data_IF_837066460345
#
_entry.id   IF_837066460345
#
_cell.length_a   1.000
_cell.length_b   1.000
_cell.length_c   1.000
_cell.angle_alpha   90.00
_cell.angle_beta   90.00
_cell.angle_gamma   90.00
#
_symmetry.space_group_name_H-M   'P 1'
#
loop_
_entity.id
_entity.type
_entity.pdbx_description
1 polymer ?
#
# COMPACT_ATOMS: atom_id res chain seq x y z
N UNK A 1 67.55 16.86 -58.26
CA UNK A 1 65.81 17.40 -58.99
C UNK A 1 64.70 16.13 -58.36
N UNK A 2 64.16 16.30 -57.06
CA UNK A 2 63.26 15.09 -56.31
C UNK A 2 61.87 16.08 -56.37
N UNK A 3 60.87 15.60 -56.59
CA UNK A 3 59.77 15.56 -56.42
C UNK A 3 58.97 15.11 -55.28
N UNK A 4 58.88 16.15 -54.64
CA UNK A 4 57.70 15.58 -53.39
C UNK A 4 56.33 15.62 -53.90
N UNK A 5 55.88 14.37 -54.18
CA UNK A 5 54.38 14.53 -53.87
C UNK A 5 53.41 14.79 -52.32
N UNK A 6 52.60 15.74 -52.31
CA UNK A 6 51.98 16.09 -51.21
C UNK A 6 50.45 15.36 -51.39
N UNK A 7 50.58 14.77 -50.68
CA UNK A 7 49.12 14.15 -50.58
C UNK A 7 48.16 14.54 -49.69
N UNK A 8 47.52 15.58 -50.04
CA UNK A 8 46.67 15.94 -48.92
C UNK A 8 45.06 15.16 -48.80
N UNK A 9 45.16 14.61 -48.00
CA UNK A 9 43.91 13.25 -46.84
C UNK A 9 43.30 14.49 -46.70
N UNK A 10 41.93 14.32 -47.35
CA UNK A 10 40.94 14.90 -46.73
C UNK A 10 40.17 14.13 -46.03
N UNK A 11 40.48 14.20 -44.87
CA UNK A 11 39.21 13.10 -43.81
C UNK A 11 37.81 14.29 -43.94
N UNK A 12 36.98 13.56 -44.48
CA UNK A 12 35.61 13.22 -44.71
C UNK A 12 35.04 12.84 -43.19
N UNK A 13 35.19 13.63 -41.90
CA UNK A 13 34.42 13.41 -41.08
C UNK A 13 32.72 13.78 -41.18
N UNK A 14 32.32 12.24 -41.55
CA UNK A 14 30.85 12.31 -41.21
C UNK A 14 30.26 12.58 -40.30
N UNK A 15 29.85 13.42 -39.88
CA UNK A 15 28.98 13.20 -38.82
C UNK A 15 27.50 12.77 -39.28
N UNK A 16 27.53 11.85 -38.22
CA UNK A 16 26.40 10.53 -38.28
C UNK A 16 25.09 11.63 -37.31
N UNK A 17 24.88 12.53 -37.81
CA UNK A 17 23.51 13.29 -36.81
C UNK A 17 22.64 11.99 -37.01
N UNK A 18 21.64 12.07 -35.79
CA UNK A 18 20.54 10.54 -35.60
C UNK A 18 20.15 11.53 -36.21
N UNK A 19 19.65 11.04 -37.42
CA UNK A 19 17.99 11.21 -37.88
C UNK A 19 17.12 10.64 -37.11
N UNK A 20 16.53 11.86 -36.43
CA UNK A 20 14.86 10.97 -36.06
C UNK A 20 14.34 10.88 -37.11
N UNK A 21 13.85 9.73 -37.23
CA UNK A 21 13.40 8.65 -38.49
C UNK A 21 11.82 9.74 -38.03
N UNK A 22 11.46 10.74 -38.91
CA UNK A 22 9.89 11.50 -38.89
C UNK A 22 8.88 10.64 -39.52
N UNK A 23 9.46 9.37 -39.72
CA UNK A 23 8.39 8.67 -39.97
C UNK A 23 7.42 7.67 -39.55
N UNK A 24 7.37 7.97 -38.13
CA UNK A 24 6.38 7.15 -37.45
C UNK A 24 5.95 8.73 -36.69
N UNK A 25 6.16 9.90 -36.85
CA UNK A 25 5.90 10.76 -35.56
C UNK A 25 4.25 11.26 -36.06
N UNK A 26 3.20 11.00 -35.42
CA UNK A 26 2.09 11.09 -35.66
C UNK A 26 1.47 12.46 -35.38
N UNK A 27 2.31 13.60 -34.54
CA UNK A 27 2.16 14.82 -34.65
C UNK A 27 3.36 15.42 -34.26
N UNK A 28 3.08 16.81 -34.69
CA UNK A 28 4.09 18.06 -34.46
C UNK A 28 3.96 19.28 -33.87
N UNK A 29 4.38 19.65 -32.84
CA UNK A 29 4.14 21.42 -32.21
C UNK A 29 5.87 21.82 -32.62
N UNK A 30 5.75 22.74 -33.43
CA UNK A 30 7.75 23.59 -33.31
C UNK A 30 8.33 22.22 -33.70
N UNK A 31 9.16 22.01 -33.04
CA UNK A 31 10.19 21.21 -33.05
C UNK A 31 10.06 19.58 -32.53
N UNK A 32 9.28 19.90 -31.53
CA UNK A 32 9.11 18.16 -31.15
C UNK A 32 7.47 17.54 -31.87
N UNK A 33 7.91 16.32 -31.89
CA UNK A 33 7.41 15.22 -31.95
C UNK A 33 7.23 14.29 -31.65
N UNK A 34 5.79 14.16 -31.75
CA UNK A 34 5.10 12.87 -31.01
C UNK A 34 4.98 11.17 -31.66
N UNK A 35 5.44 10.97 -31.16
CA UNK A 35 5.92 9.02 -32.20
C UNK A 35 4.66 8.59 -31.43
N UNK A 36 4.33 7.22 -32.59
CA UNK A 36 3.43 6.37 -32.03
C UNK A 36 3.71 5.37 -31.27
N UNK A 37 5.21 5.23 -31.21
CA UNK A 37 5.58 4.43 -29.67
C UNK A 37 4.84 5.18 -28.03
N UNK A 38 4.75 6.58 -28.51
CA UNK A 38 4.59 7.03 -26.81
C UNK A 38 3.34 7.07 -26.92
N UNK A 39 2.28 7.05 -28.07
CA UNK A 39 0.79 7.05 -27.78
C UNK A 39 0.26 5.76 -27.60
N UNK A 40 1.14 4.02 -28.41
CA UNK A 40 1.10 2.82 -27.78
C UNK A 40 1.14 2.40 -26.32
N UNK A 41 2.28 3.03 -25.59
CA UNK A 41 2.34 3.24 -24.24
C UNK A 41 1.56 3.82 -23.41
N UNK A 42 0.74 5.01 -23.72
CA UNK A 42 0.04 5.22 -22.97
C UNK A 42 -1.48 4.64 -22.83
N UNK A 43 -1.65 4.15 -24.06
CA UNK A 43 -3.05 3.81 -24.71
C UNK A 43 -3.31 2.29 -24.00
N UNK A 44 -2.36 1.66 -23.70
CA UNK A 44 -1.94 0.38 -23.11
C UNK A 44 -2.70 -0.71 -24.38
N UNK A 45 -2.60 -2.10 -23.73
CA UNK A 45 -2.74 -3.35 -24.56
C UNK A 45 -4.58 -3.69 -24.56
N UNK A 46 -5.47 -2.86 -23.54
CA UNK A 46 -6.44 -3.27 -23.13
C UNK A 46 -7.82 -3.13 -23.97
N UNK A 47 -7.36 -1.84 -24.72
CA UNK A 47 -8.59 -1.15 -25.89
C UNK A 47 -9.00 -1.28 -27.07
N UNK A 48 -10.50 -2.60 -26.98
CA UNK A 48 -10.90 -2.95 -28.30
C UNK A 48 -11.85 -1.84 -28.30
N UNK A 49 -11.72 -0.96 -29.42
CA UNK A 49 -13.25 -0.06 -30.06
C UNK A 49 -13.16 1.28 -30.27
N UNK A 50 -12.65 1.94 -29.39
CA UNK A 50 -12.34 3.23 -29.31
C UNK A 50 -10.94 3.94 -29.41
N UNK A 51 -9.74 3.12 -29.94
CA UNK A 51 -8.22 3.43 -29.63
C UNK A 51 -8.33 4.65 -30.23
N UNK A 52 -8.84 4.90 -31.69
CA UNK A 52 -8.43 6.11 -32.65
C UNK A 52 -9.07 7.39 -31.52
N UNK A 53 -10.25 7.45 -31.06
CA UNK A 53 -11.05 8.75 -30.44
C UNK A 53 -10.04 8.84 -28.79
N UNK A 54 -9.33 7.69 -28.61
CA UNK A 54 -8.60 7.91 -27.39
C UNK A 54 -7.07 8.73 -27.94
N UNK A 55 -6.63 8.12 -29.30
CA UNK A 55 -5.28 8.71 -29.48
C UNK A 55 -5.33 9.80 -29.80
N UNK A 56 -6.76 10.32 -30.98
CA UNK A 56 -6.77 11.61 -31.18
C UNK A 56 -6.85 12.62 -29.78
N UNK A 57 -7.76 12.42 -28.73
CA UNK A 57 -7.73 12.85 -27.71
C UNK A 57 -6.35 13.18 -27.37
N UNK A 58 -5.37 12.15 -27.46
CA UNK A 58 -3.92 12.42 -26.31
C UNK A 58 -3.23 12.68 -27.29
N UNK A 59 -3.24 13.04 -29.23
CA UNK A 59 -2.75 13.71 -29.53
C UNK A 59 -2.83 15.04 -29.61
N UNK A 60 -4.17 15.83 -29.27
CA UNK A 60 -4.72 17.04 -28.67
C UNK A 60 -4.53 17.82 -27.74
N UNK A 61 -4.74 16.97 -26.57
CA UNK A 61 -3.88 17.04 -25.20
C UNK A 61 -2.57 17.38 -25.49
N UNK A 62 -1.63 16.42 -25.85
CA UNK A 62 -0.02 16.93 -25.61
C UNK A 62 -0.04 18.29 -26.89
N UNK A 63 -0.77 18.17 -27.76
CA UNK A 63 -0.28 19.76 -28.47
C UNK A 63 -1.01 20.75 -28.13
N UNK A 64 -2.25 20.84 -27.38
CA UNK A 64 -2.57 21.62 -26.41
C UNK A 64 -1.18 22.21 -25.27
N UNK A 65 -0.95 21.46 -24.71
CA UNK A 65 0.00 20.82 -24.15
C UNK A 65 1.47 22.45 -24.24
N UNK A 66 1.61 22.18 -25.21
CA UNK A 66 2.88 22.24 -25.82
C UNK A 66 2.80 23.76 -26.00
N UNK A 67 1.62 24.22 -26.97
CA UNK A 67 1.26 25.15 -27.34
C UNK A 67 0.78 26.47 -26.02
N UNK A 68 0.23 26.22 -25.08
CA UNK A 68 0.26 26.86 -23.67
C UNK A 68 1.85 26.87 -23.03
N UNK A 69 2.45 26.15 -23.09
CA UNK A 69 3.99 25.89 -22.95
C UNK A 69 4.84 27.12 -23.51
N UNK A 70 4.95 27.18 -25.06
CA UNK A 70 5.24 28.26 -25.82
C UNK A 70 4.55 29.83 -26.03
N UNK A 71 3.21 29.54 -25.21
CA UNK A 71 2.88 31.20 -25.07
C UNK A 71 2.92 31.14 -23.41
N UNK A 72 3.33 30.66 -22.64
CA UNK A 72 3.90 31.03 -21.39
C UNK A 72 5.11 31.50 -20.97
N UNK A 73 6.17 30.79 -22.06
CA UNK A 73 7.25 31.09 -22.28
C UNK A 73 7.32 32.96 -22.69
N UNK A 74 6.49 33.10 -23.72
CA UNK A 74 6.47 34.70 -24.34
C UNK A 74 5.73 35.67 -23.44
N UNK A 75 4.82 34.96 -22.77
CA UNK A 75 4.27 35.94 -21.98
C UNK A 75 4.55 35.89 -20.54
N UNK A 76 5.33 34.97 -19.80
CA UNK A 76 5.21 35.77 -18.36
C UNK A 76 6.40 36.35 -18.18
N UNK A 77 6.31 36.97 -16.99
CA UNK A 77 8.09 37.32 -16.81
C UNK A 77 8.98 37.38 -16.17
N UNK A 78 10.30 37.76 -16.77
CA UNK A 78 11.66 36.82 -15.98
C UNK A 78 11.18 36.54 -14.76
N UNK A 79 10.39 37.37 -13.75
CA UNK A 79 10.52 37.24 -12.61
C UNK A 79 10.03 35.82 -12.26
N UNK A 80 8.25 35.50 -12.76
CA UNK A 80 7.78 35.11 -12.77
C UNK A 80 8.25 33.07 -13.53
N UNK A 81 8.67 33.73 -14.15
CA UNK A 81 9.68 32.04 -15.05
C UNK A 81 10.83 32.14 -13.63
N UNK A 82 11.79 32.82 -13.44
CA UNK A 82 12.83 32.75 -12.34
C UNK A 82 12.27 31.93 -10.98
N UNK A 83 10.81 32.59 -10.44
CA UNK A 83 10.10 32.10 -9.21
C UNK A 83 9.49 30.41 -9.68
N UNK A 84 9.06 30.28 -10.66
CA UNK A 84 8.86 28.76 -11.08
C UNK A 84 9.97 28.15 -11.25
N UNK A 85 11.35 27.87 -12.25
CA UNK A 85 12.59 27.21 -12.00
C UNK A 85 12.98 27.17 -10.85
N UNK A 86 12.84 28.43 -9.72
CA UNK A 86 13.27 27.72 -8.80
C UNK A 86 12.73 26.23 -7.78
N UNK A 87 10.87 26.69 -8.19
CA UNK A 87 10.50 25.81 -6.73
C UNK A 87 10.36 24.26 -8.38
N UNK A 88 11.22 24.21 -8.81
CA UNK A 88 11.14 22.80 -9.92
C UNK A 88 12.71 22.67 -9.23
N UNK A 89 13.42 23.48 -9.40
CA UNK A 89 15.00 23.22 -8.73
C UNK A 89 14.50 22.52 -7.57
N UNK A 90 13.99 23.24 -6.16
CA UNK A 90 13.74 22.70 -5.02
C UNK A 90 13.33 21.76 -5.09
N UNK A 91 12.20 21.07 -5.85
CA UNK A 91 10.93 20.11 -5.83
C UNK A 91 12.37 19.21 -6.13
N UNK A 92 13.15 19.14 -7.23
CA UNK A 92 13.33 18.14 -7.90
C UNK A 92 14.96 17.82 -6.93
N UNK A 93 15.54 18.54 -5.96
CA UNK A 93 16.52 18.35 -4.63
C UNK A 93 15.73 17.80 -3.63
N UNK A 94 14.91 18.19 -3.24
CA UNK A 94 13.82 17.13 -2.15
C UNK A 94 13.52 15.78 -2.78
N UNK A 95 13.58 15.69 -3.87
CA UNK A 95 12.92 14.40 -4.45
C UNK A 95 14.05 13.38 -4.60
N UNK A 96 15.53 13.71 -4.99
CA UNK A 96 16.51 13.42 -4.83
C UNK A 96 16.83 12.96 -3.26
N UNK A 97 16.96 13.87 -2.60
CA UNK A 97 17.58 13.72 -0.83
C UNK A 97 16.76 12.71 -0.24
N UNK A 98 15.46 12.77 -0.74
CA UNK A 98 14.53 11.77 -0.29
C UNK A 98 14.61 10.79 -0.89
N UNK A 99 14.64 10.16 -2.29
CA UNK A 99 14.91 8.91 -2.53
C UNK A 99 16.39 8.19 -2.35
N UNK A 100 16.77 8.94 -2.08
CA UNK A 100 18.40 8.30 -1.08
C UNK A 100 18.17 8.38 0.03
N UNK A 101 18.00 9.45 0.91
CA UNK A 101 17.72 8.48 2.21
C UNK A 101 16.84 7.74 2.08
N UNK A 102 15.66 7.27 1.65
CA UNK A 102 14.66 6.12 2.03
C UNK A 102 15.27 4.71 1.28
N UNK A 103 16.98 5.13 0.10
CA UNK A 103 17.17 3.79 0.05
C UNK A 103 18.49 3.26 0.81
N UNK A 104 19.06 4.46 1.84
CA UNK A 104 19.98 4.00 2.50
C UNK A 104 19.62 3.37 3.79
N UNK A 105 18.22 4.04 4.36
CA UNK A 105 17.69 3.72 5.60
C UNK A 105 17.10 1.97 5.40
N UNK A 106 16.13 2.04 4.16
CA UNK A 106 16.02 0.63 3.36
C UNK A 106 16.56 -0.52 3.74
N UNK A 107 18.01 0.32 3.17
CA UNK A 107 19.15 -1.30 3.38
C UNK A 107 19.78 -1.77 4.62
N UNK A 108 19.88 -0.86 5.58
CA UNK A 108 19.94 -0.85 6.99
C UNK A 108 19.21 -1.01 7.95
N UNK A 109 17.58 -1.15 7.82
CA UNK A 109 16.76 -1.05 8.78
C UNK A 109 16.28 -2.32 8.96
N UNK A 110 16.45 -3.05 9.90
CA UNK A 110 16.08 -4.40 10.65
C UNK A 110 14.54 -4.23 10.65
N UNK A 111 13.92 -4.99 10.51
CA UNK A 111 12.25 -5.24 10.05
C UNK A 111 12.01 -6.31 10.89
N UNK A 112 13.12 -6.99 11.39
CA UNK A 112 12.23 -8.06 12.13
C UNK A 112 12.43 -7.72 13.90
N UNK A 113 11.32 -7.83 14.56
CA UNK A 113 10.85 -7.63 15.35
C UNK A 113 10.30 -8.74 16.44
N UNK A 114 10.90 -8.82 17.24
CA UNK A 114 10.90 -10.54 18.66
C UNK A 114 9.73 -10.07 19.48
N UNK A 115 9.42 -11.47 20.14
CA UNK A 115 8.18 -10.93 20.99
C UNK A 115 8.34 -10.42 22.15
N UNK A 116 9.82 -10.13 22.56
CA UNK A 116 9.96 -9.57 23.88
C UNK A 116 9.99 -8.53 23.72
N UNK A 117 10.13 -7.86 22.58
CA UNK A 117 10.53 -6.32 22.80
C UNK A 117 8.94 -5.71 22.20
N UNK A 118 7.82 -6.63 21.62
CA UNK A 118 6.07 -6.59 21.50
C UNK A 118 5.96 -6.23 22.72
N UNK A 119 6.16 -7.43 23.42
CA UNK A 119 5.64 -7.09 24.51
C UNK A 119 5.94 -6.29 25.85
N UNK A 120 7.43 -5.96 25.63
CA UNK A 120 7.70 -5.01 26.47
C UNK A 120 7.31 -3.42 26.53
N UNK A 121 7.09 -3.08 24.66
CA UNK A 121 6.83 -2.17 24.81
C UNK A 121 5.31 -2.06 25.07
N UNK A 122 3.90 -3.16 24.93
CA UNK A 122 2.84 -2.92 25.12
C UNK A 122 2.60 -2.60 26.59
N UNK A 123 3.97 -3.40 26.95
CA UNK A 123 3.54 -3.16 28.77
C UNK A 123 4.11 -1.59 29.62
N UNK A 124 4.92 -0.72 28.92
CA UNK A 124 4.94 -0.08 28.87
C UNK A 124 4.29 1.10 28.53
N UNK A 125 3.64 0.76 27.67
CA UNK A 125 2.39 1.80 26.64
C UNK A 125 0.75 1.31 26.71
N UNK A 126 0.43 0.83 27.77
CA UNK A 126 -0.59 0.12 27.76
C UNK A 126 -2.22 1.05 27.61
N UNK A 127 -1.81 2.38 28.37
CA UNK A 127 -2.61 3.15 28.17
C UNK A 127 -3.34 3.86 27.32
N UNK A 128 -1.83 3.70 25.70
CA UNK A 128 -2.00 4.18 24.49
C UNK A 128 -2.96 2.91 23.69
N UNK A 129 -3.01 1.64 24.39
CA UNK A 129 -3.69 0.87 23.39
C UNK A 129 -4.88 0.44 23.90
N UNK A 130 -6.23 1.32 24.07
CA UNK A 130 -7.97 1.16 24.44
C UNK A 130 -8.17 0.96 22.66
N UNK A 131 -9.01 0.04 22.85
CA UNK A 131 -9.62 -0.54 21.83
C UNK A 131 -11.29 0.54 21.59
N UNK A 132 -11.03 0.94 20.04
CA UNK A 132 -12.12 2.21 19.56
C UNK A 132 -13.52 1.65 19.19
N UNK A 133 -13.41 0.34 19.40
CA UNK A 133 -14.65 -0.67 18.92
C UNK A 133 -14.52 -1.94 19.64
N UNK A 134 -16.47 -2.37 19.57
CA UNK A 134 -16.02 -3.61 20.35
C UNK A 134 -15.58 -5.08 19.62
N UNK A 135 -14.76 -5.41 20.41
CA UNK A 135 -13.76 -6.72 19.81
C UNK A 135 -14.29 -7.83 20.08
N UNK A 136 -14.39 -8.74 20.02
CA UNK A 136 -14.84 -10.33 20.50
C UNK A 136 -14.15 -11.44 19.59
N UNK A 137 -13.91 -12.95 20.29
CA UNK A 137 -13.13 -13.64 19.61
C UNK A 137 -14.35 -15.23 19.95
N UNK A 138 -14.73 -15.40 19.05
CA UNK A 138 -15.53 -16.40 18.72
C UNK A 138 -15.92 -17.25 17.53
N UNK A 139 -16.44 -18.15 17.63
CA UNK A 139 -16.84 -19.32 16.50
C UNK A 139 -18.64 -19.41 16.26
N UNK A 140 -18.66 -19.62 14.75
CA UNK A 140 -19.85 -19.70 14.36
C UNK A 140 -20.20 -20.75 12.90
N UNK A 141 -21.39 -21.29 12.83
CA UNK A 141 -21.47 -22.08 11.86
C UNK A 141 -22.94 -21.82 11.70
N UNK A 142 -22.93 -21.98 10.36
CA UNK A 142 -24.30 -21.91 9.53
C UNK A 142 -24.99 -23.28 8.59
N UNK A 143 -26.05 -23.64 8.91
CA UNK A 143 -26.02 -24.75 8.40
C UNK A 143 -27.61 -25.00 8.09
N UNK A 144 -28.29 -25.98 7.40
CA UNK A 144 -29.28 -25.75 6.99
C UNK A 144 -30.21 -26.68 8.34
N UNK A 145 -31.25 -25.99 8.56
CA UNK A 145 -32.34 -26.49 9.89
C UNK A 145 -32.76 -28.17 9.24
N UNK A 146 -32.41 -28.83 8.29
CA UNK A 146 -32.74 -30.09 8.21
C UNK A 146 -31.42 -31.31 8.06
N UNK A 147 -30.59 -30.77 8.36
CA UNK A 147 -29.15 -31.40 8.60
C UNK A 147 -29.01 -32.20 9.88
N UNK A 148 -29.35 -33.26 9.09
CA UNK A 148 -29.16 -34.65 10.00
C UNK A 148 -28.31 -34.95 11.14
N UNK A 149 -27.03 -34.08 11.23
CA UNK A 149 -25.95 -33.79 12.10
C UNK A 149 -26.45 -32.89 13.06
N UNK A 150 -27.45 -31.81 13.25
CA UNK A 150 -27.34 -30.58 13.59
C UNK A 150 -26.96 -30.92 15.29
N UNK A 151 -27.93 -31.48 15.62
CA UNK A 151 -27.34 -31.85 17.36
C UNK A 151 -25.90 -32.21 17.68
N UNK A 152 -24.97 -33.02 16.87
CA UNK A 152 -23.95 -33.08 16.79
C UNK A 152 -23.20 -32.14 16.48
N UNK A 153 -23.30 -31.32 15.44
CA UNK A 153 -22.56 -29.40 15.32
C UNK A 153 -22.91 -28.97 16.40
N UNK A 154 -24.47 -28.48 17.33
CA UNK A 154 -24.20 -28.03 17.57
C UNK A 154 -23.48 -28.47 19.13
N UNK A 155 -23.54 -29.47 19.68
CA UNK A 155 -22.26 -29.75 21.04
C UNK A 155 -21.15 -29.56 20.40
N UNK A 156 -20.50 -30.64 19.21
CA UNK A 156 -19.10 -30.34 19.05
C UNK A 156 -18.55 -28.72 18.82
N UNK A 157 -19.42 -27.68 18.52
CA UNK A 157 -19.15 -26.41 18.39
C UNK A 157 -19.18 -25.66 19.56
N UNK A 158 -20.31 -26.35 20.88
CA UNK A 158 -19.71 -25.80 22.06
C UNK A 158 -18.86 -26.28 22.82
N UNK A 159 -18.28 -27.15 23.11
CA UNK A 159 -17.44 -28.24 23.58
C UNK A 159 -15.96 -27.91 22.91
N UNK A 160 -15.69 -28.19 21.67
CA UNK A 160 -14.68 -27.37 20.56
C UNK A 160 -13.40 -28.40 21.45
N UNK A 161 -13.02 -29.43 21.56
CA UNK A 161 -12.03 -29.79 21.46
C UNK A 161 -11.38 -30.67 20.20
N UNK A 162 -10.30 -30.85 20.59
CA UNK A 162 -9.85 -31.65 19.14
C UNK A 162 -10.75 -32.33 18.32
N UNK A 163 -10.97 -33.54 19.25
CA UNK A 163 -11.88 -34.79 18.23
C UNK A 163 -13.37 -33.76 17.73
N UNK A 164 -13.77 -32.95 18.97
CA UNK A 164 -14.95 -31.93 17.91
C UNK A 164 -14.14 -30.96 16.68
N UNK A 165 -13.25 -30.64 16.67
CA UNK A 165 -12.71 -29.95 15.59
C UNK A 165 -12.38 -30.88 14.07
N UNK A 166 -11.73 -32.11 14.59
CA UNK A 166 -12.11 -32.51 13.40
C UNK A 166 -13.09 -33.13 12.97
N UNK A 167 -14.34 -33.81 13.85
CA UNK A 167 -15.62 -33.62 12.84
C UNK A 167 -16.12 -32.26 12.42
N UNK A 168 -15.72 -31.32 13.11
CA UNK A 168 -16.41 -30.28 12.68
C UNK A 168 -16.03 -30.10 10.78
N UNK A 169 -14.55 -30.53 10.71
CA UNK A 169 -13.88 -30.04 9.59
C UNK A 169 -14.17 -31.11 8.55
N UNK A 170 -14.52 -32.36 9.09
CA UNK A 170 -14.95 -33.15 7.93
C UNK A 170 -16.33 -33.16 7.45
N UNK A 171 -17.02 -32.18 7.65
CA UNK A 171 -18.44 -31.94 7.59
C UNK A 171 -18.57 -30.67 6.91
N UNK A 172 -17.29 -29.99 6.75
CA UNK A 172 -17.36 -28.41 6.87
C UNK A 172 -17.88 -28.07 5.41
N UNK A 173 -18.28 -29.02 4.28
CA UNK A 173 -18.66 -28.55 3.01
C UNK A 173 -20.45 -28.81 3.27
N UNK A 174 -21.03 -28.94 4.57
CA UNK A 174 -22.21 -28.87 4.99
C UNK A 174 -22.87 -28.10 5.42
N UNK A 175 -22.07 -26.81 5.82
CA UNK A 175 -22.10 -25.45 6.31
C UNK A 175 -22.30 -24.50 5.03
N UNK A 176 -22.99 -23.49 5.02
CA UNK A 176 -23.54 -22.04 4.53
C UNK A 176 -22.43 -21.34 4.36
N UNK A 177 -22.28 -21.42 5.61
CA UNK A 177 -20.58 -20.23 6.21
C UNK A 177 -20.27 -20.32 7.73
N UNK A 178 -19.10 -20.57 7.85
CA UNK A 178 -18.68 -20.97 9.07
C UNK A 178 -17.01 -20.22 9.43
N UNK A 179 -17.01 -19.77 10.66
CA UNK A 179 -15.53 -19.37 11.04
C UNK A 179 -15.40 -20.10 12.28
N UNK A 180 -14.54 -21.08 12.46
CA UNK A 180 -14.18 -21.66 13.45
C UNK A 180 -12.73 -21.58 14.33
N UNK A 181 -12.07 -20.58 13.87
CA UNK A 181 -10.88 -19.88 14.41
C UNK A 181 -11.55 -19.05 15.74
N UNK A 182 -11.62 -19.34 16.63
CA UNK A 182 -11.51 -19.32 17.90
C UNK A 182 -10.24 -17.88 18.65
N UNK A 183 -9.39 -18.34 18.00
CA UNK A 183 -7.98 -17.58 18.81
C UNK A 183 -8.01 -15.83 18.16
N UNK A 184 -8.44 -15.59 17.28
CA UNK A 184 -8.09 -14.54 16.24
C UNK A 184 -9.61 -13.61 17.32
N UNK A 185 -9.03 -12.19 17.30
CA UNK A 185 -9.70 -11.21 17.92
C UNK A 185 -10.22 -10.52 16.53
N UNK A 186 -11.39 -10.32 16.73
CA UNK A 186 -12.36 -9.43 15.30
C UNK A 186 -13.41 -8.49 15.85
N UNK A 187 -13.36 -7.82 14.95
CA UNK A 187 -14.04 -6.61 15.54
C UNK A 187 -15.69 -6.74 15.20
N UNK A 188 -16.66 -6.85 16.20
CA UNK A 188 -18.00 -7.22 16.73
C UNK A 188 -19.11 -7.43 15.23
N UNK A 189 -18.73 -6.03 14.90
CA UNK A 189 -19.50 -5.48 14.03
C UNK A 189 -19.16 -6.42 12.54
N UNK A 190 -18.14 -6.64 12.26
CA UNK A 190 -17.42 -7.76 10.92
C UNK A 190 -18.06 -9.31 11.22
N UNK A 191 -18.11 -9.74 12.86
CA UNK A 191 -18.36 -11.07 12.98
C UNK A 191 -19.79 -11.38 13.11
N UNK A 192 -20.40 -10.27 13.20
CA UNK A 192 -22.01 -10.50 13.08
C UNK A 192 -22.87 -10.08 11.64
N UNK A 193 -21.90 -9.17 10.86
CA UNK A 193 -22.23 -9.13 9.58
C UNK A 193 -22.43 -10.32 8.61
N UNK A 194 -21.75 -11.45 9.33
CA UNK A 194 -21.88 -13.18 8.77
C UNK A 194 -23.33 -13.31 9.13
N UNK A 195 -23.81 -13.05 9.92
CA UNK A 195 -25.19 -13.12 10.74
C UNK A 195 -26.23 -12.63 10.40
N UNK A 196 -27.33 -12.82 9.20
CA UNK A 196 -28.31 -11.84 8.53
C UNK A 196 -29.10 -11.75 10.05
N UNK A 197 -29.51 -12.76 10.15
CA UNK A 197 -30.90 -12.48 11.23
C UNK A 197 -30.18 -11.23 12.42
N UNK A 198 -28.82 -11.06 12.68
CA UNK A 198 -28.27 -10.07 13.82
C UNK A 198 -28.54 -8.95 13.44
N UNK A 199 -29.46 -7.94 13.43
CA UNK A 199 -29.29 -6.57 13.06
C UNK A 199 -28.33 -5.71 13.60
N UNK A 200 -27.77 -4.48 12.84
CA UNK A 200 -26.37 -4.00 13.94
C UNK A 200 -26.68 -3.17 15.33
N UNK A 201 -27.77 -3.17 15.11
CA UNK A 201 -28.58 -2.31 16.75
C UNK A 201 -28.63 -3.44 17.85
N UNK A 202 -28.56 -5.09 17.76
CA UNK A 202 -29.33 -6.15 18.31
C UNK A 202 -28.20 -6.17 18.60
N UNK A 203 -26.76 -6.42 18.00
CA UNK A 203 -25.55 -7.25 18.57
C UNK A 203 -24.85 -6.84 19.90
N UNK A 204 -25.23 -5.53 20.41
CA UNK A 204 -24.33 -5.75 21.70
C UNK A 204 -25.35 -6.22 23.12
N UNK A 205 -26.35 -6.69 22.46
CA UNK A 205 -27.04 -7.96 23.57
C UNK A 205 -26.51 -9.08 23.57
N UNK A 206 -25.84 -9.81 22.68
CA UNK A 206 -24.96 -10.45 22.14
C UNK A 206 -23.60 -10.62 22.99
N UNK A 207 -22.66 -9.42 23.25
CA UNK A 207 -22.05 -9.33 23.64
C UNK A 207 -21.19 -9.59 25.33
N UNK A 208 -21.21 -10.81 25.18
CA UNK A 208 -21.02 -11.49 26.57
C UNK A 208 -19.79 -12.75 26.68
N UNK A 209 -19.25 -12.77 27.51
CA UNK A 209 -17.82 -13.79 27.35
C UNK A 209 -18.87 -15.19 28.26
N UNK A 210 -17.96 -16.04 27.33
CA UNK A 210 -18.49 -17.21 27.33
C UNK A 210 -19.75 -17.93 26.92
N UNK A 211 -20.53 -17.21 26.01
CA UNK A 211 -22.24 -17.15 25.48
C UNK A 211 -22.29 -17.91 24.39
N UNK A 212 -23.10 -19.13 24.57
CA UNK A 212 -23.84 -19.63 23.29
C UNK A 212 -25.07 -18.92 23.41
N UNK A 213 -25.46 -19.24 22.10
CA UNK A 213 -27.04 -18.44 21.60
C UNK A 213 -26.98 -19.32 19.94
N UNK A 214 -28.45 -19.19 19.84
CA UNK A 214 -28.66 -20.12 18.39
C UNK A 214 -29.86 -19.60 17.97
N UNK A 215 -29.70 -18.79 16.28
CA UNK A 215 -30.56 -18.30 15.54
C UNK A 215 -31.09 -19.40 15.11
N UNK A 216 -32.33 -19.03 14.34
CA UNK A 216 -33.38 -19.68 12.99
C UNK A 216 -34.03 -18.68 12.20
N UNK A 217 -33.85 -19.33 11.05
CA UNK A 217 -34.71 -18.59 10.35
C UNK A 217 -35.51 -20.04 9.26
N UNK A 218 -36.30 -19.47 8.58
CA UNK A 218 -37.13 -20.55 7.70
C UNK A 218 -35.94 -22.01 7.12
N UNK A 219 -34.76 -21.52 7.07
CA UNK A 219 -34.26 -22.65 5.89
C UNK A 219 -32.89 -22.99 6.74
N UNK A 220 -32.45 -21.98 7.88
CA UNK A 220 -31.04 -22.09 8.40
C UNK A 220 -31.00 -22.15 9.93
N UNK A 221 -29.98 -22.81 10.43
CA UNK A 221 -29.50 -22.74 11.95
C UNK A 221 -28.41 -21.74 11.94
N UNK A 222 -28.70 -20.65 13.08
CA UNK A 222 -27.11 -20.23 13.51
C UNK A 222 -26.55 -20.22 14.79
N UNK A 223 -25.69 -21.23 14.42
CA UNK A 223 -24.75 -21.51 15.70
C UNK A 223 -23.58 -20.86 16.40
N UNK A 224 -23.71 -19.84 17.37
CA UNK A 224 -22.58 -19.16 17.97
C UNK A 224 -22.04 -19.47 19.17
N UNK A 225 -21.05 -19.44 19.03
CA UNK A 225 -19.78 -18.76 20.55
C UNK A 225 -19.00 -18.03 20.82
N UNK A 226 -19.48 -17.33 21.61
CA UNK A 226 -18.42 -15.86 21.70
C UNK A 226 -17.82 -16.60 22.69
N UNK A 227 -16.05 -17.08 22.86
CA UNK A 227 -15.20 -17.08 23.69
C UNK A 227 -14.74 -15.96 24.70
N UNK A 228 -14.73 -14.80 24.44
CA UNK A 228 -14.19 -13.33 24.86
C UNK A 228 -14.73 -12.17 24.20
N UNK A 229 -15.06 -11.26 24.87
CA UNK A 229 -15.47 -9.95 24.25
C UNK A 229 -14.43 -8.85 25.14
N UNK A 230 -14.60 -7.70 24.75
CA UNK A 230 -13.47 -6.48 24.88
C UNK A 230 -14.41 -5.27 24.33
N UNK A 231 -14.79 -4.37 25.36
CA UNK A 231 -15.52 -3.55 24.78
C UNK A 231 -14.87 -2.62 24.41
N UNK A 232 -15.73 -1.26 23.42
CA UNK A 232 -15.07 0.12 23.25
C UNK A 232 -14.47 0.82 24.39
N UNK A 233 -13.11 1.45 24.53
CA UNK A 233 -12.56 2.25 25.24
C UNK A 233 -11.83 1.30 26.86
N UNK A 234 -11.99 0.17 26.28
CA UNK A 234 -11.02 -1.09 27.23
C UNK A 234 -9.93 -1.51 26.68
N UNK A 235 -9.06 -1.91 27.77
CA UNK A 235 -7.80 -2.60 27.03
C UNK A 235 -7.64 -3.34 25.79
N UNK A 236 -7.05 -3.00 24.87
CA UNK A 236 -6.98 -3.94 23.61
C UNK A 236 -6.45 -5.17 24.02
N UNK A 237 -6.66 -6.96 23.59
CA UNK A 237 -6.35 -7.86 23.81
C UNK A 237 -4.17 -7.33 22.93
N UNK A 238 -3.21 -7.82 23.22
CA UNK A 238 -2.43 -7.97 22.80
C UNK A 238 -1.93 -8.16 21.15
N UNK A 239 -2.60 -9.43 21.25
CA UNK A 239 -2.75 -10.18 20.35
C UNK A 239 -3.34 -9.09 18.69
N UNK A 240 -4.88 -8.23 19.06
CA UNK A 240 -4.94 -7.52 18.48
C UNK A 240 -4.20 -6.61 17.96
N UNK A 241 -3.62 -6.08 18.78
CA UNK A 241 -2.77 -5.07 18.30
C UNK A 241 -1.32 -5.35 17.99
N UNK A 242 -1.03 -6.48 17.69
CA UNK A 242 0.46 -7.01 17.75
C UNK A 242 1.15 -6.57 16.56
N UNK A 243 0.23 -6.70 15.50
CA UNK A 243 0.54 -5.89 13.86
C UNK A 243 0.75 -4.64 13.64
N UNK A 244 0.33 -3.69 14.31
CA UNK A 244 0.48 -2.18 14.87
C UNK A 244 1.41 -1.80 15.89
N UNK A 245 1.91 -2.67 16.95
CA UNK A 245 3.19 -3.01 17.67
C UNK A 245 4.09 -2.91 16.95
N UNK A 246 4.19 -3.68 16.15
CA UNK A 246 5.38 -4.20 15.17
C UNK A 246 5.82 -3.06 14.19
N UNK A 247 4.69 -2.41 13.62
CA UNK A 247 4.73 -1.25 12.79
C UNK A 247 5.34 -0.23 13.54
N UNK A 248 4.97 0.01 14.83
CA UNK A 248 5.40 1.05 15.72
C UNK A 248 7.28 0.87 15.72
N UNK A 249 7.27 0.02 16.38
CA UNK A 249 9.16 -0.37 16.58
C UNK A 249 9.53 -0.31 15.45
N UNK A 250 9.62 -0.92 14.39
CA UNK A 250 10.02 -0.65 13.30
C UNK A 250 9.96 0.69 12.37
N UNK A 251 8.76 1.49 12.95
CA UNK A 251 8.98 3.01 12.52
C UNK A 251 9.51 3.86 13.00
N UNK A 252 9.57 3.35 15.11
CA UNK A 252 10.59 3.94 15.26
C UNK A 252 12.04 3.72 15.06
N UNK A 253 12.79 2.88 14.94
CA UNK A 253 14.31 2.02 14.85
C UNK A 253 14.19 2.67 12.86
N UNK A 254 13.52 3.31 12.24
CA UNK A 254 13.41 3.98 11.00
C UNK A 254 13.68 5.60 11.02
N UNK A 255 13.03 5.91 12.56
CA UNK A 255 13.08 7.35 12.65
C UNK A 255 15.06 7.73 13.59
N UNK A 256 15.14 6.44 14.37
CA UNK A 256 16.63 6.91 15.13
C UNK A 256 17.53 6.46 13.91
N UNK A 257 17.30 5.51 12.85
CA UNK A 257 18.54 5.87 11.75
C UNK A 257 18.62 6.58 10.94
N UNK A 258 17.24 7.25 11.00
CA UNK A 258 16.94 8.83 9.54
C UNK A 258 18.07 9.86 10.60
N UNK A 259 18.00 9.57 11.77
CA UNK A 259 18.42 11.06 12.71
C UNK A 259 20.04 10.62 12.77
N UNK A 260 20.68 9.28 12.70
CA UNK A 260 21.91 8.65 12.38
C UNK A 260 22.60 9.49 11.17
N UNK A 261 21.68 9.16 10.37
CA UNK A 261 22.41 9.41 8.90
C UNK A 261 22.18 10.85 8.83
N UNK A 262 21.46 11.74 9.48
CA UNK A 262 21.16 13.32 9.45
C UNK A 262 22.74 13.51 10.02
N UNK A 263 23.26 12.85 11.09
CA UNK A 263 24.10 13.65 11.73
C UNK A 263 25.41 13.46 10.83
N UNK A 264 25.36 11.68 10.57
CA UNK A 264 26.67 11.27 9.21
C UNK A 264 27.20 12.48 8.48
N UNK A 265 26.41 12.60 7.95
CA UNK A 265 26.26 13.74 6.36
C UNK A 265 26.86 14.58 6.94
N UNK A 266 26.54 15.52 8.14
CA UNK A 266 26.95 16.47 8.70
C UNK A 266 28.82 16.70 9.10
N UNK A 267 28.37 15.48 9.52
CA UNK A 267 29.89 15.19 9.98
C UNK A 267 31.15 14.42 8.96
N UNK A 268 30.33 13.92 8.18
CA UNK A 268 31.58 13.31 7.12
C UNK A 268 31.85 14.66 6.14
N UNK A 269 30.47 15.77 5.81
CA UNK A 269 31.20 17.04 5.05
C UNK A 269 31.86 17.87 5.68
N UNK A 270 31.93 18.02 7.03
CA UNK A 270 32.99 18.52 7.81
C UNK A 270 34.50 18.04 7.74
N UNK A 271 34.90 16.60 8.17
CA UNK A 271 35.98 15.82 7.86
C UNK A 271 36.42 16.01 6.54
N UNK A 272 35.75 15.97 5.80
CA UNK A 272 36.13 16.34 4.08
C UNK A 272 36.46 17.41 3.46
N UNK A 273 36.13 17.97 4.26
CA UNK A 273 36.24 20.02 3.44
C UNK A 273 34.87 19.78 2.92
N UNK A 274 34.26 19.71 2.70
CA UNK A 274 32.95 19.73 1.82
C UNK A 274 31.68 20.50 2.39
N UNK A 275 32.02 20.95 3.80
CA UNK A 275 30.89 21.78 4.10
C UNK A 275 32.11 22.62 5.09
N UNK A 276 31.94 23.78 5.15
CA UNK A 276 32.55 24.95 5.83
C UNK A 276 31.45 26.32 6.35
N UNK A 277 31.69 26.21 7.83
CA UNK A 277 31.15 28.19 8.17
C UNK A 277 31.47 28.83 8.17
N UNK A 278 31.19 30.02 7.60
CA UNK A 278 32.01 31.37 7.53
C UNK A 278 30.68 32.62 8.31
N UNK A 279 31.76 32.73 9.09
CA UNK A 279 31.45 34.05 10.03
C UNK A 279 30.89 35.67 9.36
#
# INVERSE_FOLDING_TARGET
MKFIYFYLFLLFSACNFPTNDESNAVARVGENYLFLSDLQDQIGPRHNGDSLQIANRLINDWAEQLLYLKKAEINLSSTEKKRLDELVRTYRNDLYVKTYKDKAIQSQLDTVVDKAEIQEYFEENKSNFRTNKDLLRGRYVRVSNENNNLRTIRRSLRRFNDTDKVFLDSIALQFTTYSMNDSIWVQSYQFFNRLPLIREKRYKNFLKNNTFFELQDSLEVYLVVIEEVVLRNELAPMEYVKPTLKQILINKRKLELMRQFDREIIEEGFRQKSYELYE
#
